data_IF_352744311461
#
_entry.id   IF_352744311461
#
_cell.length_a   1.000
_cell.length_b   1.000
_cell.length_c   1.000
_cell.angle_alpha   90.00
_cell.angle_beta   90.00
_cell.angle_gamma   90.00
#
_symmetry.space_group_name_H-M   'P 1'
#
loop_
_entity.id
_entity.type
_entity.pdbx_description
1 polymer ?
#
# COMPACT_ATOMS: atom_id res chain seq x y z
N UNK A 1 -8.41 21.73 18.13
CA UNK A 1 -8.60 21.41 19.01
C UNK A 1 -9.26 20.07 18.46
N UNK A 2 -8.63 19.48 17.94
CA UNK A 2 -8.61 18.25 16.45
C UNK A 2 -8.90 17.04 17.16
N UNK A 3 -10.19 16.43 17.18
CA UNK A 3 -10.25 14.90 17.68
C UNK A 3 -9.71 13.75 16.75
N UNK A 4 -8.45 13.71 16.71
CA UNK A 4 -7.94 12.89 16.09
C UNK A 4 -8.32 11.33 17.09
N UNK A 5 -9.33 10.63 16.57
CA UNK A 5 -9.87 9.24 17.41
C UNK A 5 -8.05 8.33 17.78
N UNK A 6 -7.35 8.88 18.08
CA UNK A 6 -6.33 7.92 19.14
C UNK A 6 -6.82 6.42 19.68
N UNK A 7 -6.74 5.74 19.18
CA UNK A 7 -6.90 4.38 19.65
C UNK A 7 -5.74 4.66 21.04
N UNK A 8 -6.65 4.68 21.77
CA UNK A 8 -6.29 4.41 23.29
C UNK A 8 -5.41 3.02 23.87
N UNK A 9 -4.54 2.61 23.07
CA UNK A 9 -3.56 1.24 23.62
C UNK A 9 -3.08 1.40 24.85
N UNK A 10 -4.18 1.29 25.89
CA UNK A 10 -3.98 1.40 27.35
C UNK A 10 -4.74 0.98 28.47
N UNK A 11 -4.75 -0.58 28.08
CA UNK A 11 -5.51 -1.14 29.18
C UNK A 11 -5.08 -2.58 29.43
N UNK A 12 -4.10 -2.64 30.19
CA UNK A 12 -3.37 -3.90 30.60
C UNK A 12 -4.24 -5.20 31.16
N UNK A 13 -3.92 -6.03 30.34
CA UNK A 13 -4.88 -7.58 30.53
C UNK A 13 -3.80 -8.55 30.08
N UNK A 14 -4.77 -9.57 30.41
CA UNK A 14 -3.95 -10.80 30.31
C UNK A 14 -3.22 -11.26 29.63
N UNK A 15 -1.91 -12.58 29.29
CA UNK A 15 -1.23 -12.46 28.10
C UNK A 15 -1.77 -13.45 27.11
N UNK A 16 -2.76 -14.13 27.55
CA UNK A 16 -3.44 -14.89 26.42
C UNK A 16 -5.16 -14.56 26.17
N UNK A 17 -5.49 -13.41 26.37
CA UNK A 17 -6.77 -12.81 25.60
C UNK A 17 -6.33 -12.37 24.33
N UNK A 18 -7.72 -13.19 23.62
CA UNK A 18 -7.48 -12.53 22.02
C UNK A 18 -7.93 -11.35 21.87
N UNK A 19 -7.04 -9.64 21.88
CA UNK A 19 -6.99 -8.66 21.46
C UNK A 19 -7.54 -9.19 19.85
N UNK A 20 -9.12 -8.79 20.07
CA UNK A 20 -9.80 -8.33 18.67
C UNK A 20 -9.14 -7.39 17.74
N UNK A 21 -9.03 -7.75 16.72
CA UNK A 21 -8.58 -7.49 15.78
C UNK A 21 -9.22 -6.35 15.17
N UNK A 22 -9.14 -5.45 15.16
CA UNK A 22 -9.60 -4.21 14.80
C UNK A 22 -10.14 -4.28 13.06
N UNK A 23 -8.92 -5.02 12.32
CA UNK A 23 -9.61 -5.41 10.66
C UNK A 23 -10.42 -6.14 10.61
N UNK A 24 -11.01 -6.92 11.02
CA UNK A 24 -11.60 -8.00 11.04
C UNK A 24 -13.40 -7.41 11.74
N UNK A 25 -13.65 -6.03 12.30
CA UNK A 25 -14.24 -5.04 12.64
C UNK A 25 -14.33 -4.44 11.58
N UNK A 26 -13.50 -4.07 11.22
CA UNK A 26 -13.49 -3.17 9.51
C UNK A 26 -14.25 -3.94 8.51
N UNK A 27 -13.56 -5.30 8.97
CA UNK A 27 -14.33 -6.17 7.21
C UNK A 27 -15.81 -6.68 7.52
N UNK A 28 -16.09 -6.87 8.58
CA UNK A 28 -17.55 -7.23 8.81
C UNK A 28 -18.30 -5.61 8.68
N UNK A 29 -17.71 -4.21 8.96
CA UNK A 29 -18.79 -3.17 8.42
C UNK A 29 -18.50 -3.14 6.66
N UNK A 30 -17.63 -3.47 5.92
CA UNK A 30 -17.23 -3.50 5.09
C UNK A 30 -18.31 -4.69 4.06
N UNK A 31 -18.58 -5.36 4.65
CA UNK A 31 -20.10 -6.20 4.47
C UNK A 31 -21.25 -5.91 4.50
N UNK A 32 -21.11 -5.13 5.34
CA UNK A 32 -22.64 -4.68 6.02
C UNK A 32 -23.01 -3.13 4.93
N UNK A 33 -22.28 -2.83 4.74
CA UNK A 33 -22.21 -1.87 3.84
C UNK A 33 -22.51 -2.09 2.18
N UNK A 34 -21.81 -3.33 1.66
CA UNK A 34 -21.94 -4.42 0.15
C UNK A 34 -23.11 -4.18 0.24
N UNK A 35 -23.85 -5.30 1.13
CA UNK A 35 -24.90 -5.76 1.49
C UNK A 35 -26.41 -4.28 1.49
N UNK A 36 -26.06 -3.31 2.02
CA UNK A 36 -26.87 -2.57 2.36
C UNK A 36 -26.79 -1.36 0.88
N UNK A 37 -25.98 -0.81 0.29
CA UNK A 37 -25.85 -0.44 -0.89
C UNK A 37 -26.34 -0.92 -2.28
N UNK A 38 -26.23 -2.50 -2.52
CA UNK A 38 -26.70 -3.16 -2.95
C UNK A 38 -28.35 -3.02 -3.22
N UNK A 39 -29.03 -3.21 -1.81
CA UNK A 39 -30.32 -3.21 -1.29
C UNK A 39 -31.01 -1.64 -1.91
N UNK A 40 -30.35 -0.76 -1.79
CA UNK A 40 -30.37 0.99 -1.55
C UNK A 40 -30.36 1.49 -3.14
N UNK A 41 -29.12 0.24 -3.79
CA UNK A 41 -29.11 0.83 -5.27
C UNK A 41 -30.39 0.20 -6.58
N UNK A 42 -31.13 -0.09 -5.49
CA UNK A 42 -32.59 -1.34 -6.17
C UNK A 42 -33.77 0.03 -6.39
N UNK A 43 -33.95 0.90 -5.01
CA UNK A 43 -34.68 1.81 -4.51
C UNK A 43 -35.26 2.88 -5.56
N UNK A 44 -36.31 3.03 -6.12
CA UNK A 44 -36.94 3.87 -7.03
C UNK A 44 -37.14 5.39 -6.04
N UNK A 45 -36.85 5.42 -4.53
CA UNK A 45 -36.51 6.39 -3.60
C UNK A 45 -35.70 6.36 -2.54
N UNK A 46 -34.69 7.47 -2.41
CA UNK A 46 -33.82 7.75 -1.24
C UNK A 46 -33.91 9.28 -0.75
N UNK A 47 -34.26 8.69 0.87
CA UNK A 47 -34.89 9.97 1.17
C UNK A 47 -33.47 10.57 2.26
N UNK A 48 -32.78 11.17 2.21
CA UNK A 48 -31.96 12.16 2.94
C UNK A 48 -33.03 12.67 4.36
N UNK A 49 -32.17 11.97 5.65
CA UNK A 49 -32.37 12.39 6.71
C UNK A 49 -32.09 13.77 7.71
N UNK A 50 -30.99 13.83 7.20
CA UNK A 50 -29.86 14.64 7.94
C UNK A 50 -29.11 15.70 6.74
N UNK A 51 -30.00 16.29 5.82
CA UNK A 51 -28.74 17.04 5.04
C UNK A 51 -29.61 18.83 4.99
N UNK A 52 -28.59 19.43 4.82
CA UNK A 52 -28.47 20.82 5.37
C UNK A 52 -28.24 21.74 3.93
N UNK A 53 -28.70 22.59 3.59
CA UNK A 53 -28.52 23.38 2.31
C UNK A 53 -27.07 24.47 2.60
N UNK A 54 -26.37 24.60 1.52
CA UNK A 54 -25.47 25.10 1.88
C UNK A 54 -25.47 26.21 0.30
N UNK A 55 -24.85 27.63 0.41
CA UNK A 55 -25.35 28.45 -1.57
C UNK A 55 -23.85 29.34 -1.33
N UNK A 56 -22.41 28.59 -0.43
CA UNK A 56 -21.37 28.94 -0.42
C UNK A 56 -20.64 28.85 -2.16
N UNK A 57 -19.56 29.98 -2.30
CA UNK A 57 -18.95 29.66 -3.58
C UNK A 57 -18.04 28.54 -3.40
N UNK A 58 -17.70 27.43 -4.40
CA UNK A 58 -17.11 26.58 -4.24
C UNK A 58 -15.73 27.30 -5.34
N UNK A 59 -14.31 26.47 -5.32
CA UNK A 59 -13.50 27.30 -5.60
C UNK A 59 -13.70 26.18 -7.25
N UNK A 60 -13.55 26.88 -8.69
CA UNK A 60 -12.90 25.92 -9.88
C UNK A 60 -12.14 25.03 -9.58
N UNK A 61 -12.57 23.57 -10.09
CA UNK A 61 -11.46 22.53 -9.85
C UNK A 61 -11.50 22.50 -11.10
N UNK A 62 -10.59 22.11 -11.84
CA UNK A 62 -9.92 21.59 -13.24
C UNK A 62 -9.85 20.58 -13.29
N UNK A 63 -10.47 19.26 -13.97
CA UNK A 63 -9.81 17.86 -13.76
C UNK A 63 -9.25 17.84 -15.01
N UNK A 64 -8.53 18.83 -16.21
CA UNK A 64 -7.83 18.44 -16.82
C UNK A 64 -6.65 19.11 -16.36
N UNK A 65 -6.74 19.45 -15.09
CA UNK A 65 -5.32 19.99 -14.09
C UNK A 65 -4.56 18.27 -14.17
N UNK A 66 -5.17 17.96 -13.34
CA UNK A 66 -4.29 16.33 -13.29
C UNK A 66 -4.05 15.47 -14.55
N UNK A 67 -5.17 15.69 -15.11
CA UNK A 67 -4.61 15.05 -16.52
C UNK A 67 -2.98 15.65 -17.25
N UNK A 68 -2.54 17.02 -17.34
CA UNK A 68 -2.02 17.99 -17.75
C UNK A 68 -0.52 17.52 -17.02
N UNK A 69 -0.33 16.97 -16.33
CA UNK A 69 0.67 17.49 -15.28
C UNK A 69 1.05 15.37 -15.04
N UNK A 70 0.31 14.70 -15.34
CA UNK A 70 0.24 13.48 -15.25
C UNK A 70 1.16 12.54 -16.67
N UNK A 71 1.70 11.83 -16.26
CA UNK A 71 3.21 11.95 -16.96
C UNK A 71 2.66 10.22 -18.44
N UNK A 72 1.10 10.74 -18.58
CA UNK A 72 0.31 9.96 -19.51
C UNK A 72 -0.82 10.50 -19.96
N UNK A 73 -1.03 11.31 -20.69
CA UNK A 73 -1.84 11.86 -21.57
C UNK A 73 -3.12 11.35 -21.93
N UNK A 74 -2.55 10.14 -21.50
CA UNK A 74 -3.93 9.10 -21.44
C UNK A 74 -4.17 8.69 -20.50
N UNK A 75 -5.11 9.25 -19.71
CA UNK A 75 -5.67 8.61 -18.17
C UNK A 75 -6.71 7.50 -19.38
N UNK A 76 -6.51 6.20 -19.21
CA UNK A 76 -7.27 5.38 -20.04
C UNK A 76 -8.76 5.67 -19.11
N UNK A 77 -10.12 5.63 -19.86
CA UNK A 77 -11.39 5.58 -19.28
C UNK A 77 -11.25 4.75 -18.35
N UNK A 78 -11.20 4.64 -17.27
CA UNK A 78 -11.50 4.21 -16.11
C UNK A 78 -12.47 4.53 -15.16
N UNK A 79 -13.81 4.01 -14.84
CA UNK A 79 -14.89 4.47 -14.10
C UNK A 79 -15.07 5.25 -13.05
N UNK A 80 -13.66 4.95 -12.38
CA UNK A 80 -13.10 5.87 -11.48
C UNK A 80 -12.87 7.80 -12.10
N UNK A 81 -12.28 7.75 -12.88
CA UNK A 81 -11.80 8.96 -13.69
C UNK A 81 -13.23 9.45 -14.16
N UNK A 82 -13.87 8.81 -14.73
CA UNK A 82 -15.85 9.42 -15.11
C UNK A 82 -16.70 9.84 -14.27
N UNK A 83 -16.62 8.75 -12.80
CA UNK A 83 -17.14 9.23 -12.20
C UNK A 83 -16.38 10.32 -11.88
N UNK A 84 -15.35 11.20 -10.94
CA UNK A 84 -14.78 12.04 -10.92
C UNK A 84 -15.29 13.16 -11.69
N UNK A 85 -14.92 13.25 -13.05
CA UNK A 85 -15.42 14.03 -14.08
C UNK A 85 -16.76 14.36 -14.11
N UNK A 86 -17.62 13.49 -14.16
CA UNK A 86 -19.12 13.77 -13.61
C UNK A 86 -19.67 14.47 -12.79
N UNK A 87 -18.63 13.99 -11.20
CA UNK A 87 -19.28 14.84 -10.15
C UNK A 87 -18.86 16.04 -10.18
N UNK A 88 -17.84 16.55 -10.83
CA UNK A 88 -17.31 17.81 -10.42
C UNK A 88 -17.93 18.79 -11.59
N UNK A 89 -18.94 17.98 -12.63
CA UNK A 89 -19.76 19.05 -13.93
C UNK A 89 -20.90 18.99 -13.36
N UNK A 90 -21.20 18.27 -12.56
CA UNK A 90 -22.59 17.95 -11.62
C UNK A 90 -22.57 19.05 -10.60
N UNK A 91 -21.13 19.15 -9.80
CA UNK A 91 -21.44 20.37 -8.64
C UNK A 91 -21.31 21.71 -9.37
N UNK A 92 -20.84 21.96 -10.51
CA UNK A 92 -20.86 23.38 -11.27
C UNK A 92 -22.01 23.07 -11.58
N UNK A 93 -22.98 22.45 -12.29
CA UNK A 93 -24.84 22.77 -12.67
C UNK A 93 -25.68 23.26 -11.59
N UNK A 94 -25.12 23.45 -10.96
CA UNK A 94 -25.94 23.79 -9.51
C UNK A 94 -25.36 24.75 -8.50
N UNK A 95 -26.26 25.56 -8.06
CA UNK A 95 -26.12 26.58 -7.27
C UNK A 95 -26.10 26.03 -5.27
N UNK A 96 -27.25 25.63 -4.80
CA UNK A 96 -27.53 24.95 -4.08
C UNK A 96 -27.13 23.60 -3.89
N UNK A 97 -26.22 23.30 -2.72
CA UNK A 97 -25.45 21.95 -2.11
C UNK A 97 -26.09 21.56 -0.54
N UNK A 98 -26.41 19.80 -0.86
CA UNK A 98 -26.78 19.63 -0.19
C UNK A 98 -25.33 18.96 0.68
N UNK A 99 -25.95 19.13 1.98
CA UNK A 99 -24.59 18.85 2.51
C UNK A 99 -24.96 17.93 3.93
N UNK A 100 -24.85 16.50 3.89
CA UNK A 100 -25.50 15.74 4.75
C UNK A 100 -24.02 14.96 5.85
N UNK A 101 -24.95 14.93 7.05
CA UNK A 101 -23.83 14.52 8.05
C UNK A 101 -22.94 13.19 7.80
N UNK A 102 -22.22 13.06 8.50
CA UNK A 102 -21.08 11.97 8.07
C UNK A 102 -21.09 10.72 8.87
N UNK A 103 -22.16 10.23 8.40
CA UNK A 103 -22.83 8.77 9.50
C UNK A 103 -22.92 7.79 8.45
N UNK A 104 -22.68 6.43 8.98
CA UNK A 104 -22.94 4.91 8.14
C UNK A 104 -23.99 5.27 6.81
N UNK A 105 -25.14 5.72 7.56
CA UNK A 105 -26.47 5.82 6.76
C UNK A 105 -26.62 6.40 5.70
N UNK A 106 -26.13 7.85 6.38
CA UNK A 106 -26.12 9.06 4.92
C UNK A 106 -24.75 8.98 4.27
N UNK A 107 -24.01 8.38 4.09
CA UNK A 107 -23.34 8.02 3.50
C UNK A 107 -23.10 6.82 2.45
N UNK A 108 -23.97 6.16 2.93
CA UNK A 108 -24.62 5.24 2.08
C UNK A 108 -25.76 5.63 1.03
N UNK A 109 -26.73 6.18 1.47
CA UNK A 109 -27.62 7.07 0.63
C UNK A 109 -26.92 8.16 -0.24
N UNK A 110 -26.05 8.44 0.06
CA UNK A 110 -24.96 9.98 -0.67
C UNK A 110 -24.22 9.07 -2.02
N UNK A 111 -23.88 7.41 -1.22
CA UNK A 111 -23.41 7.02 -2.44
C UNK A 111 -24.37 6.75 -3.51
N UNK A 112 -25.21 5.73 -3.00
CA UNK A 112 -26.66 5.45 -3.84
C UNK A 112 -27.03 6.42 -4.51
N UNK A 113 -27.18 7.91 -4.21
CA UNK A 113 -27.93 9.12 -4.98
C UNK A 113 -26.78 9.25 -6.28
N UNK A 114 -25.41 9.61 -5.56
CA UNK A 114 -24.12 10.36 -6.66
C UNK A 114 -23.95 9.01 -7.14
N UNK A 115 -24.11 8.04 -7.51
CA UNK A 115 -23.78 6.95 -8.77
C UNK A 115 -24.90 6.47 -9.53
N UNK A 116 -25.76 7.24 -9.15
CA UNK A 116 -27.04 6.50 -9.69
C UNK A 116 -28.02 7.90 -10.76
N UNK A 117 -28.29 7.54 -11.89
CA UNK A 117 -28.95 8.08 -12.76
C UNK A 117 -30.72 8.74 -12.67
N UNK A 118 -31.21 7.86 -11.52
CA UNK A 118 -32.15 8.28 -11.19
C UNK A 118 -32.66 9.17 -10.77
N UNK A 119 -31.70 9.96 -10.26
CA UNK A 119 -31.92 11.55 -9.33
C UNK A 119 -31.32 12.70 -9.18
N UNK A 120 -30.71 13.08 -10.80
CA UNK A 120 -30.06 13.90 -11.51
C UNK A 120 -29.97 14.94 -10.74
N UNK A 121 -31.11 15.30 -10.05
CA UNK A 121 -31.28 17.12 -9.50
C UNK A 121 -30.48 16.86 -7.63
N UNK A 122 -30.28 15.94 -6.84
CA UNK A 122 -30.27 15.22 -5.98
C UNK A 122 -28.54 14.73 -5.95
N UNK A 123 -28.17 14.31 -6.71
CA UNK A 123 -26.63 14.00 -7.85
C UNK A 123 -26.24 15.61 -7.86
N UNK A 124 -26.85 16.30 -8.48
CA UNK A 124 -25.50 17.68 -8.65
C UNK A 124 -25.76 18.09 -7.67
N UNK A 125 -26.85 18.23 -6.15
CA UNK A 125 -26.62 18.99 -5.02
C UNK A 125 -25.76 18.16 -4.13
N UNK A 126 -25.79 16.94 -4.60
CA UNK A 126 -24.93 16.20 -3.54
C UNK A 126 -23.31 16.37 -3.98
N UNK A 127 -23.22 15.98 -5.17
CA UNK A 127 -21.74 16.38 -5.75
C UNK A 127 -21.10 17.88 -5.34
N UNK A 128 -21.48 19.14 -5.38
CA UNK A 128 -21.60 20.27 -4.58
C UNK A 128 -21.54 20.68 -3.86
N UNK A 129 -22.13 19.97 -2.49
CA UNK A 129 -21.71 19.45 -1.25
C UNK A 129 -20.87 19.02 -0.51
N UNK A 130 -20.37 17.93 -1.53
CA UNK A 130 -19.24 16.79 -1.42
C UNK A 130 -17.89 17.72 -1.88
N UNK A 131 -17.88 18.75 -2.75
CA UNK A 131 -16.98 19.87 -2.76
C UNK A 131 -16.94 20.45 -1.77
N UNK A 132 -17.59 20.92 -1.63
CA UNK A 132 -17.32 22.02 -0.32
C UNK A 132 -17.07 21.77 0.87
N UNK A 133 -17.71 20.53 1.58
CA UNK A 133 -16.96 19.70 2.51
C UNK A 133 -15.48 19.29 2.51
N UNK A 134 -14.87 18.54 1.09
CA UNK A 134 -13.45 18.68 0.63
C UNK A 134 -12.76 19.84 1.02
N UNK A 135 -13.13 20.93 -0.22
CA UNK A 135 -12.28 22.08 0.29
C UNK A 135 -12.21 22.94 1.63
N UNK A 136 -13.67 22.48 2.34
CA UNK A 136 -13.31 23.17 3.83
C UNK A 136 -12.26 22.39 4.27
N UNK A 137 -12.02 21.07 3.99
CA UNK A 137 -11.12 19.99 4.88
C UNK A 137 -11.95 19.07 6.35
N UNK A 138 -13.62 19.26 5.86
CA UNK A 138 -14.71 18.75 6.67
C UNK A 138 -15.29 17.51 6.20
N UNK A 139 -14.16 16.82 4.86
CA UNK A 139 -14.86 15.68 4.25
C UNK A 139 -15.42 14.22 4.77
N UNK A 140 -16.37 13.94 4.60
CA UNK A 140 -16.80 12.84 5.16
C UNK A 140 -16.01 11.50 5.29
N UNK A 141 -16.06 10.40 6.49
CA UNK A 141 -15.17 9.29 6.51
C UNK A 141 -15.55 8.02 6.81
N UNK A 142 -16.83 8.01 7.13
CA UNK A 142 -17.71 7.12 7.34
C UNK A 142 -17.80 5.81 6.38
N UNK A 143 -17.84 6.24 4.97
CA UNK A 143 -17.60 5.20 4.30
C UNK A 143 -16.68 4.31 4.03
N UNK A 144 -16.50 2.92 3.57
CA UNK A 144 -15.64 2.35 3.81
C UNK A 144 -15.07 2.54 2.29
N UNK A 145 -13.31 2.71 2.96
CA UNK A 145 -12.44 2.70 1.81
C UNK A 145 -12.40 3.24 0.64
N UNK A 146 -12.82 1.84 0.20
CA UNK A 146 -12.71 0.98 -1.42
C UNK A 146 -13.96 1.92 -1.72
N UNK A 147 -15.11 2.35 -0.76
CA UNK A 147 -16.24 3.13 -1.65
C UNK A 147 -16.08 4.21 -2.49
N UNK A 148 -17.38 4.20 -3.61
CA UNK A 148 -17.10 5.18 -4.50
C UNK A 148 -17.20 6.12 -4.36
N UNK A 149 -17.37 6.81 -3.16
CA UNK A 149 -18.10 8.24 -2.05
C UNK A 149 -16.37 8.21 -2.04
N UNK A 150 -15.62 7.30 -1.39
CA UNK A 150 -14.16 7.68 -0.64
C UNK A 150 -13.45 7.97 -1.40
N UNK A 151 -13.21 7.38 -2.69
CA UNK A 151 -12.39 7.54 -3.49
C UNK A 151 -12.17 8.55 -4.29
N UNK A 152 -13.89 9.15 -4.73
CA UNK A 152 -14.18 10.12 -4.86
C UNK A 152 -13.51 11.54 -4.17
N UNK A 153 -13.77 11.43 -3.02
CA UNK A 153 -13.28 12.21 -1.90
C UNK A 153 -11.80 12.79 -2.04
N UNK A 154 -11.38 11.20 -2.16
CA UNK A 154 -9.87 11.57 -2.53
C UNK A 154 -9.26 12.53 -3.35
N UNK A 155 -10.05 11.97 -5.10
CA UNK A 155 -10.07 12.68 -5.98
C UNK A 155 -10.34 14.28 -6.08
N UNK A 156 -11.20 14.41 -4.84
CA UNK A 156 -11.15 15.76 -4.98
C UNK A 156 -10.24 16.85 -4.50
N UNK A 157 -9.83 15.82 -3.33
CA UNK A 157 -8.74 16.12 -2.15
C UNK A 157 -7.40 16.55 -2.79
N UNK A 158 -7.06 15.61 -3.89
CA UNK A 158 -5.83 15.82 -4.78
C UNK A 158 -5.91 17.22 -5.53
N UNK A 159 -7.27 17.39 -6.46
CA UNK A 159 -7.04 18.29 -7.57
C UNK A 159 -7.35 19.62 -5.72
N UNK A 160 -7.96 19.52 -5.27
CA UNK A 160 -7.87 20.49 -3.84
C UNK A 160 -6.16 21.14 -3.67
N UNK A 161 -5.74 20.06 -3.45
CA UNK A 161 -4.29 20.31 -3.57
C UNK A 161 -3.61 20.57 -4.00
N UNK A 162 -3.67 20.38 -5.61
CA UNK A 162 -3.48 20.96 -7.03
C UNK A 162 -3.72 22.76 -6.68
N UNK A 163 -4.70 22.97 -6.40
CA UNK A 163 -5.64 24.36 -6.40
C UNK A 163 -4.45 24.92 -5.86
N UNK A 164 -4.35 24.87 -4.54
CA UNK A 164 -3.86 25.13 -3.50
C UNK A 164 -1.48 25.55 -3.98
N UNK A 165 -1.52 24.54 -4.39
CA UNK A 165 -0.14 24.76 -5.04
C UNK A 165 -0.11 25.92 -5.82
N UNK A 166 -1.23 26.05 -6.95
CA UNK A 166 -0.86 26.64 -8.23
C UNK A 166 -1.32 28.19 -7.17
N UNK A 167 -1.99 28.58 -6.54
CA UNK A 167 -2.50 29.50 -5.84
C UNK A 167 -1.55 30.60 -4.95
N UNK A 168 -1.04 29.07 -4.20
CA UNK A 168 0.58 29.32 -3.64
C UNK A 168 1.35 30.25 -4.65
N UNK A 169 1.48 29.73 -5.76
CA UNK A 169 2.58 29.30 -6.65
C UNK A 169 3.64 28.58 -6.24
N UNK A 170 3.39 27.52 -5.57
CA UNK A 170 4.65 26.44 -5.29
C UNK A 170 4.75 25.92 -6.74
N UNK A 171 5.64 25.42 -7.07
CA UNK A 171 6.34 25.01 -8.65
C UNK A 171 6.51 23.32 -7.51
N UNK A 172 5.74 22.16 -8.44
CA UNK A 172 6.43 20.90 -8.05
C UNK A 172 7.04 20.47 -8.86
N UNK A 173 8.50 20.71 -8.97
CA UNK A 173 9.63 20.04 -10.27
C UNK A 173 10.05 18.94 -10.22
N UNK A 174 8.77 17.46 -10.07
CA UNK A 174 9.28 16.11 -9.79
C UNK A 174 8.07 15.29 -10.96
N UNK A 175 8.77 14.72 -11.63
CA UNK A 175 7.98 14.33 -12.82
C UNK A 175 8.31 12.82 -12.44
N UNK A 176 7.96 11.92 -12.91
CA UNK A 176 6.36 12.01 -13.14
C UNK A 176 5.17 11.94 -12.22
N UNK A 177 4.02 12.47 -12.13
CA UNK A 177 3.04 12.35 -11.47
C UNK A 177 2.17 10.98 -11.67
N UNK A 178 2.06 9.92 -10.64
CA UNK A 178 1.63 8.66 -11.04
C UNK A 178 -0.04 9.03 -10.13
N UNK A 179 -1.41 8.81 -10.54
CA UNK A 179 -2.32 8.58 -10.12
C UNK A 179 -2.99 7.15 -10.45
N UNK A 180 -4.29 6.83 -9.69
CA UNK A 180 -4.78 6.20 -9.63
C UNK A 180 -5.22 5.64 -11.27
N UNK A 181 -5.69 6.17 -11.81
CA UNK A 181 -5.88 5.79 -13.19
C UNK A 181 -5.04 5.94 -14.13
N UNK A 182 -3.51 5.97 -13.98
CA UNK A 182 -2.65 5.29 -14.97
C UNK A 182 -1.68 4.22 -14.71
N UNK A 183 -1.77 4.31 -16.38
CA UNK A 183 -1.28 2.71 -16.49
C UNK A 183 0.90 2.88 -15.95
N UNK A 184 1.20 2.29 -15.08
CA UNK A 184 2.16 2.40 -14.28
C UNK A 184 3.00 1.92 -15.24
N UNK A 185 2.94 0.54 -16.33
CA UNK A 185 3.72 -0.21 -17.16
C UNK A 185 4.07 1.02 -17.99
N UNK A 186 2.82 1.53 -17.80
CA UNK A 186 4.03 2.82 -19.10
C UNK A 186 5.13 3.84 -18.33
N UNK A 187 5.02 4.24 -17.55
CA UNK A 187 5.91 4.55 -16.50
C UNK A 187 6.70 4.10 -16.01
N UNK A 188 6.87 2.68 -16.41
CA UNK A 188 7.99 1.68 -15.79
C UNK A 188 8.97 1.90 -17.35
N UNK A 189 8.38 1.95 -18.87
CA UNK A 189 9.00 2.31 -19.54
C UNK A 189 9.49 3.53 -19.61
N UNK A 190 9.02 4.25 -19.10
CA UNK A 190 9.46 6.03 -19.02
C UNK A 190 10.83 5.80 -18.62
N UNK A 191 10.70 5.39 -17.26
CA UNK A 191 12.02 5.32 -16.90
C UNK A 191 12.85 4.22 -16.94
N UNK A 192 12.85 3.48 -17.92
CA UNK A 192 14.04 2.49 -18.38
C UNK A 192 14.49 3.01 -19.31
N UNK A 193 13.65 4.07 -20.25
CA UNK A 193 14.05 5.03 -21.44
C UNK A 193 14.60 5.93 -21.40
N UNK A 194 14.95 6.41 -19.99
CA UNK A 194 15.30 7.96 -19.49
C UNK A 194 14.93 8.88 -19.79
N UNK A 195 13.03 9.05 -19.59
CA UNK A 195 12.49 10.57 -20.66
C UNK A 195 12.29 11.16 -18.78
N UNK A 196 12.84 10.72 -18.12
CA UNK A 196 12.94 11.52 -16.29
C UNK A 196 14.50 11.28 -15.48
N UNK A 197 14.20 12.06 -14.97
CA UNK A 197 16.24 12.62 -15.00
C UNK A 197 16.03 11.85 -13.42
N UNK A 198 15.34 11.39 -12.85
CA UNK A 198 15.25 11.07 -11.02
C UNK A 198 15.06 9.59 -11.18
N UNK A 199 14.72 8.84 -10.13
CA UNK A 199 14.32 7.80 -9.68
C UNK A 199 13.04 7.86 -8.95
N UNK A 200 12.65 8.98 -8.90
CA UNK A 200 11.05 9.05 -8.31
C UNK A 200 10.09 9.76 -8.67
N UNK A 201 8.43 8.68 -8.83
CA UNK A 201 7.93 9.26 -9.14
C UNK A 201 6.96 9.97 -8.11
N UNK A 202 5.91 10.74 -7.53
CA UNK A 202 5.01 11.26 -6.74
C UNK A 202 3.61 10.87 -6.93
N UNK A 203 2.87 10.80 -5.35
CA UNK A 203 1.27 11.05 -5.82
C UNK A 203 0.91 11.83 -4.83
N UNK A 204 -0.10 12.44 -4.97
CA UNK A 204 -1.17 13.04 -3.67
C UNK A 204 -2.13 12.16 -3.04
N UNK A 205 -2.03 10.63 -3.39
CA UNK A 205 -2.67 9.58 -2.92
C UNK A 205 -1.63 8.71 -2.40
N UNK A 206 -2.50 8.50 -0.82
CA UNK A 206 -1.66 7.69 -0.30
C UNK A 206 -2.83 6.03 0.27
N UNK A 207 -2.65 5.46 -1.00
CA UNK A 207 -3.94 4.43 -1.08
C UNK A 207 -3.31 3.15 -1.80
N UNK A 208 -3.74 1.79 -0.94
CA UNK A 208 -3.58 0.68 -0.90
C UNK A 208 -3.32 0.26 -2.20
N UNK A 209 -4.48 0.48 -2.76
CA UNK A 209 -4.67 -0.29 -4.65
C UNK A 209 -3.77 0.44 -5.58
N UNK A 210 -3.55 1.90 -5.38
CA UNK A 210 -2.37 2.49 -6.17
C UNK A 210 -0.99 1.64 -5.71
N UNK A 211 -0.95 1.83 -4.43
CA UNK A 211 0.69 0.83 -3.42
C UNK A 211 0.70 -0.36 -4.10
N UNK A 212 -0.75 -1.22 -4.60
CA UNK A 212 -0.20 -2.37 -4.93
C UNK A 212 0.39 -2.54 -6.33
N UNK A 213 -0.27 -1.27 -7.16
CA UNK A 213 -0.31 -1.85 -8.43
C UNK A 213 1.33 -1.32 -9.10
N UNK A 214 1.95 -0.22 -8.10
CA UNK A 214 3.01 0.15 -8.14
C UNK A 214 4.24 -0.72 -7.85
N UNK A 215 3.82 -1.64 -6.42
CA UNK A 215 4.32 -3.32 -6.22
C UNK A 215 4.22 -4.00 -7.17
N UNK A 216 3.43 -4.22 -8.50
CA UNK A 216 3.10 -5.30 -8.88
C UNK A 216 4.41 -5.00 -10.43
N UNK A 217 4.70 -3.61 -10.07
CA UNK A 217 5.36 -3.21 -11.71
C UNK A 217 6.97 -2.78 -11.00
N UNK A 218 7.41 -3.66 -9.67
CA UNK A 218 8.39 -3.18 -9.45
C UNK A 218 8.97 -2.08 -8.50
N UNK A 219 7.51 -1.07 -8.27
CA UNK A 219 8.19 0.21 -7.44
C UNK A 219 8.49 -0.15 -6.25
N UNK A 220 9.28 0.48 -5.61
CA UNK A 220 8.82 0.61 -3.62
C UNK A 220 8.49 2.25 -3.62
N UNK A 221 7.53 1.58 -2.80
CA UNK A 221 6.55 3.47 -2.70
C UNK A 221 6.94 4.01 -0.93
N UNK A 222 7.26 4.67 -0.82
CA UNK A 222 7.26 5.41 0.31
C UNK A 222 6.46 6.84 0.69
N UNK A 223 6.95 7.06 1.84
CA UNK A 223 5.61 8.84 1.82
C UNK A 223 6.93 9.70 2.09
N UNK A 224 6.43 11.10 2.18
CA UNK A 224 6.76 12.05 2.55
C UNK A 224 5.82 13.02 3.00
N UNK A 225 6.06 14.10 4.53
CA UNK A 225 5.29 14.79 4.77
C UNK A 225 5.81 16.18 3.98
N UNK A 226 5.08 17.14 3.60
CA UNK A 226 4.94 18.47 3.24
C UNK A 226 3.86 19.33 3.85
N UNK A 227 4.20 20.73 4.16
CA UNK A 227 3.61 21.35 4.67
C UNK A 227 3.38 22.45 3.79
N UNK A 228 1.97 22.60 3.41
CA UNK A 228 1.37 23.84 2.79
C UNK A 228 0.51 24.69 3.49
N UNK A 229 0.67 25.66 3.61
CA UNK A 229 0.03 26.93 4.41
C UNK A 229 -0.87 26.25 5.41
N UNK A 230 -0.01 25.72 6.87
CA UNK A 230 -0.80 25.07 7.73
C UNK A 230 -1.33 23.74 7.66
N UNK A 231 -1.10 22.69 6.75
CA UNK A 231 -2.06 21.86 6.20
C UNK A 231 -0.56 20.77 5.95
N UNK A 232 -1.04 20.23 7.03
CA UNK A 232 0.58 18.46 6.07
C UNK A 232 -0.31 17.73 5.64
N UNK A 233 0.05 17.86 4.38
CA UNK A 233 -0.17 16.43 3.32
C UNK A 233 0.77 15.19 3.30
N UNK A 234 0.75 13.81 3.28
CA UNK A 234 1.09 12.75 2.97
C UNK A 234 1.29 12.79 1.41
N UNK A 235 2.53 12.63 0.81
CA UNK A 235 2.60 12.45 -0.32
C UNK A 235 2.89 10.78 -0.69
N UNK A 236 2.76 10.30 -1.61
CA UNK A 236 3.14 8.98 -2.06
C UNK A 236 4.80 9.43 -2.79
N UNK A 237 5.63 8.84 -2.79
CA UNK A 237 6.87 8.60 -3.50
C UNK A 237 7.16 7.24 -4.04
N UNK A 238 6.80 6.75 -4.93
CA UNK A 238 7.03 5.57 -5.96
C UNK A 238 8.70 5.56 -6.43
N UNK A 239 9.43 4.44 -6.28
CA UNK A 239 10.67 4.82 -6.07
C UNK A 239 11.35 2.93 -7.17
N UNK A 240 11.65 4.32 -8.32
CA UNK A 240 12.51 2.78 -9.42
C UNK A 240 14.03 3.48 -9.17
N UNK A 241 14.80 2.46 -8.83
CA UNK A 241 15.79 3.12 -8.44
C UNK A 241 16.64 2.81 -9.79
N UNK A 242 17.65 3.74 -9.82
CA UNK A 242 18.78 3.57 -11.08
C UNK A 242 19.65 1.56 -10.87
N UNK A 243 19.69 1.90 -9.70
CA UNK A 243 20.22 0.48 -9.68
C UNK A 243 19.05 -0.60 -8.70
N UNK A 244 19.42 -1.88 -8.41
CA UNK A 244 18.73 -2.76 -7.63
C UNK A 244 19.78 -4.18 -6.91
N UNK A 245 19.68 -3.65 -6.02
CA UNK A 245 20.20 -5.50 -5.30
C UNK A 245 19.26 -6.36 -5.42
N UNK A 246 19.36 -7.46 -5.85
CA UNK A 246 19.00 -8.32 -6.11
C UNK A 246 19.60 -9.91 -5.96
N UNK A 247 19.20 -10.87 -4.92
CA UNK A 247 19.41 -12.48 -4.58
C UNK A 247 18.70 -13.49 -5.31
N UNK A 248 19.50 -14.19 -6.01
CA UNK A 248 18.46 -15.65 -6.05
C UNK A 248 18.73 -16.03 -4.17
N UNK A 249 17.31 -15.89 -4.01
CA UNK A 249 17.34 -16.61 -2.78
C UNK A 249 18.16 -17.94 -2.04
N UNK A 250 18.81 -19.15 -2.80
CA UNK A 250 19.85 -20.02 -2.82
C UNK A 250 21.14 -19.34 -2.43
N UNK A 251 21.38 -18.25 -3.43
CA UNK A 251 22.62 -17.48 -3.50
C UNK A 251 23.28 -17.05 -1.91
N UNK A 252 22.60 -16.64 -0.99
CA UNK A 252 22.27 -16.27 0.20
C UNK A 252 23.77 -16.60 1.21
N UNK A 253 24.83 -15.83 1.32
CA UNK A 253 25.92 -16.08 1.98
C UNK A 253 25.85 -16.80 3.65
N UNK A 254 25.71 -17.98 3.85
CA UNK A 254 25.10 -17.95 5.31
C UNK A 254 26.38 -18.29 6.30
N UNK A 255 26.72 -17.31 7.53
CA UNK A 255 27.83 -17.49 8.60
C UNK A 255 27.51 -18.88 9.42
N UNK A 256 28.16 -19.11 9.94
CA UNK A 256 28.03 -20.36 11.29
C UNK A 256 27.55 -19.74 12.07
N UNK A 257 28.08 -18.43 12.15
CA UNK A 257 27.32 -17.26 13.64
C UNK A 257 26.07 -17.22 13.37
N UNK A 258 25.60 -16.97 12.42
CA UNK A 258 24.15 -16.46 12.21
C UNK A 258 23.04 -17.88 12.03
N UNK A 259 23.66 -19.18 11.42
CA UNK A 259 23.09 -20.18 11.55
C UNK A 259 22.85 -20.88 13.25
N UNK A 260 23.88 -20.43 13.98
CA UNK A 260 23.79 -21.17 15.87
C UNK A 260 22.35 -20.11 16.13
N UNK A 261 22.07 -19.41 15.89
CA UNK A 261 20.89 -18.84 16.72
C UNK A 261 19.66 -19.68 16.28
N UNK A 262 19.83 -20.08 14.96
CA UNK A 262 18.12 -20.98 14.82
C UNK A 262 18.07 -21.61 15.74
N UNK A 263 18.78 -22.35 16.80
CA UNK A 263 18.53 -23.27 17.50
C UNK A 263 17.38 -22.37 18.60
N UNK A 264 16.96 -20.94 18.52
CA UNK A 264 16.24 -20.49 19.53
C UNK A 264 15.41 -19.61 18.99
N UNK A 265 15.51 -19.40 17.46
CA UNK A 265 14.52 -18.67 17.17
C UNK A 265 13.34 -19.68 16.03
N UNK A 266 12.16 -19.03 16.02
CA UNK A 266 11.38 -19.79 14.76
C UNK A 266 10.41 -18.87 14.27
N UNK A 267 10.63 -18.79 12.53
CA UNK A 267 10.09 -17.75 12.16
C UNK A 267 8.62 -18.12 11.09
N UNK A 268 7.79 -17.25 11.33
CA UNK A 268 6.12 -17.34 10.42
C UNK A 268 6.39 -15.91 9.64
N UNK A 269 5.08 -16.53 8.86
CA UNK A 269 4.67 -15.58 8.20
C UNK A 269 3.14 -15.29 8.54
N UNK A 270 2.77 -13.80 7.65
CA UNK A 270 1.41 -13.43 8.38
C UNK A 270 0.62 -14.09 9.20
N UNK A 271 1.63 -14.03 10.76
CA UNK A 271 0.86 -13.87 11.90
C UNK A 271 0.77 -13.03 13.03
N UNK A 272 1.52 -12.10 12.46
CA UNK A 272 1.24 -11.25 13.57
C UNK A 272 1.97 -9.99 13.00
N UNK A 273 1.21 -9.93 11.37
CA UNK A 273 1.43 -8.36 10.29
C UNK A 273 1.09 -7.07 11.22
N UNK A 274 0.24 -6.52 11.90
CA UNK A 274 0.38 -5.13 12.88
C UNK A 274 1.23 -5.11 14.01
N UNK A 275 1.92 -6.71 14.77
CA UNK A 275 3.06 -6.05 15.34
C UNK A 275 4.29 -6.03 14.87
N UNK A 276 4.56 -6.48 13.56
CA UNK A 276 5.82 -5.70 13.01
C UNK A 276 5.51 -4.43 12.43
N UNK A 277 4.64 -4.17 11.94
CA UNK A 277 4.64 -2.57 11.13
C UNK A 277 4.68 -1.42 12.63
N UNK A 278 4.03 -1.99 14.07
CA UNK A 278 4.55 -1.56 14.98
C UNK A 278 5.94 -1.66 14.97
N UNK A 279 6.66 -2.71 15.30
CA UNK A 279 7.83 -2.78 15.83
C UNK A 279 9.32 -1.92 14.74
N UNK A 280 8.64 -2.06 13.57
CA UNK A 280 9.25 -1.01 12.56
C UNK A 280 9.10 0.48 12.69
N UNK A 281 7.94 1.04 13.15
CA UNK A 281 7.90 2.48 13.85
C UNK A 281 8.49 2.57 14.49
N UNK A 282 8.37 1.75 15.78
CA UNK A 282 9.32 1.58 16.83
C UNK A 282 10.67 1.59 16.73
N UNK A 283 11.06 0.91 16.02
CA UNK A 283 12.73 1.08 16.00
C UNK A 283 13.03 2.58 14.98
N UNK A 284 12.40 2.84 13.39
CA UNK A 284 13.04 3.83 12.91
C UNK A 284 12.47 4.71 12.86
N UNK A 285 11.38 5.22 13.80
CA UNK A 285 10.09 6.39 13.82
C UNK A 285 9.09 6.01 12.41
N UNK A 286 8.26 7.32 12.54
CA UNK A 286 7.26 7.64 11.61
C UNK A 286 7.95 7.94 10.08
N UNK A 287 9.26 8.00 10.29
CA UNK A 287 9.70 8.61 8.88
C UNK A 287 9.17 8.72 7.51
N UNK A 288 9.00 7.59 7.09
CA UNK A 288 7.98 7.40 5.75
C UNK A 288 6.73 6.39 5.96
N UNK A 289 6.80 5.65 7.20
CA UNK A 289 5.75 4.81 8.20
C UNK A 289 4.64 5.36 8.42
N UNK A 290 4.18 6.97 7.86
CA UNK A 290 3.43 8.21 8.40
C UNK A 290 1.50 7.09 8.94
N UNK A 291 1.07 6.89 9.60
CA UNK A 291 -0.54 6.57 10.15
C UNK A 291 -1.20 6.28 8.81
N UNK A 292 -1.11 6.90 7.72
CA UNK A 292 -1.74 6.94 6.29
C UNK A 292 -1.20 5.62 5.54
N UNK A 293 0.21 5.22 5.80
CA UNK A 293 1.15 4.61 5.41
C UNK A 293 1.01 2.80 6.03
N UNK A 294 0.90 3.13 6.92
CA UNK A 294 0.00 2.32 8.13
C UNK A 294 -0.99 1.76 7.80
N UNK A 295 -2.13 2.59 8.08
CA UNK A 295 -3.32 1.90 7.37
C UNK A 295 -3.46 1.71 5.89
N UNK A 296 -2.72 2.36 5.06
CA UNK A 296 -3.08 1.66 3.45
C UNK A 296 -2.18 0.24 3.74
N UNK A 297 -0.56 0.17 4.67
CA UNK A 297 -0.53 -1.47 4.43
C UNK A 297 -1.50 -2.20 5.30
N UNK A 298 -2.01 -2.20 6.60
CA UNK A 298 -2.82 -2.91 6.79
C UNK A 298 -3.95 -2.90 6.24
N UNK A 299 -4.65 -2.58 5.67
CA UNK A 299 -5.92 -2.42 4.36
C UNK A 299 -5.44 -3.69 3.36
N UNK A 300 -4.24 -3.46 2.87
CA UNK A 300 -3.67 -3.72 2.21
C UNK A 300 -3.47 -5.92 2.16
N UNK A 301 -2.87 -5.79 3.19
CA UNK A 301 -3.17 -7.05 4.27
C UNK A 301 -4.03 -8.19 4.20
N UNK A 302 -5.28 -7.13 4.95
CA UNK A 302 -6.46 -7.94 6.12
C UNK A 302 -7.73 -7.60 4.58
N UNK A 303 -7.59 -6.97 4.13
CA UNK A 303 -8.30 -6.64 3.05
C UNK A 303 -8.18 -7.16 1.65
N UNK A 304 -6.43 -7.91 1.41
CA UNK A 304 -6.15 -8.18 -0.01
C UNK A 304 -6.85 -9.01 -0.76
N UNK A 305 -8.56 -9.58 -0.61
CA UNK A 305 -9.46 -9.78 -1.69
C UNK A 305 -10.18 -8.95 -1.98
N UNK A 306 -9.70 -7.45 -1.63
CA UNK A 306 -10.74 -6.46 -2.27
C UNK A 306 -9.39 -5.68 -3.64
N UNK A 307 -8.11 -6.45 -3.69
CA UNK A 307 -7.32 -6.23 -4.61
C UNK A 307 -6.66 -6.86 -5.37
N UNK A 308 -7.66 -8.14 -5.94
CA UNK A 308 -7.83 -9.30 -6.58
C UNK A 308 -7.05 -8.77 -7.93
N UNK A 309 -6.67 -7.55 -8.59
CA UNK A 309 -6.36 -7.30 -9.74
C UNK A 309 -4.68 -7.25 -9.55
N UNK A 310 -3.65 -7.82 -9.38
CA UNK A 310 -2.84 -7.96 -9.44
C UNK A 310 -1.73 -9.18 -8.96
N UNK A 311 -2.25 -10.10 -8.25
CA UNK A 311 -1.57 -11.21 -7.67
C UNK A 311 -0.83 -10.98 -6.79
N UNK A 312 -0.60 -9.66 -6.25
CA UNK A 312 0.26 -9.06 -5.30
C UNK A 312 0.03 -9.33 -3.63
N UNK A 313 0.29 -9.99 -3.15
CA UNK A 313 0.33 -9.29 -1.82
C UNK A 313 1.27 -9.48 -0.75
N UNK A 314 0.65 -8.40 0.47
CA UNK A 314 1.75 -7.69 1.37
C UNK A 314 1.85 -8.75 2.23
N UNK A 315 3.31 -9.15 2.71
CA UNK A 315 3.41 -10.27 3.56
C UNK A 315 3.78 -9.71 5.05
N UNK A 316 3.72 -10.45 5.79
CA UNK A 316 4.67 -9.98 6.92
C UNK A 316 5.47 -11.12 7.28
N UNK A 317 6.85 -11.01 7.65
CA UNK A 317 7.24 -12.35 7.88
C UNK A 317 8.16 -11.74 9.46
N UNK A 318 8.21 -12.83 10.31
CA UNK A 318 8.00 -12.76 11.93
C UNK A 318 9.23 -13.48 11.85
N UNK A 319 10.23 -13.23 13.33
CA UNK A 319 11.49 -13.91 14.14
C UNK A 319 10.40 -14.16 15.44
N UNK A 320 10.55 -15.03 16.15
CA UNK A 320 10.06 -15.68 17.62
C UNK A 320 11.10 -16.10 18.16
N UNK A 321 11.72 -15.28 19.58
CA UNK A 321 12.04 -16.06 20.59
C UNK A 321 11.02 -16.71 22.05
N UNK A 322 10.72 -17.84 22.01
CA UNK A 322 9.45 -18.05 22.56
C UNK A 322 8.43 -17.55 21.98
N UNK A 323 7.34 -16.41 22.53
CA UNK A 323 6.49 -15.83 22.53
C UNK A 323 6.64 -14.91 22.00
N UNK A 324 8.35 -14.09 22.53
CA UNK A 324 8.56 -12.76 22.31
C UNK A 324 9.10 -12.53 20.50
N UNK A 325 8.35 -10.91 20.31
CA UNK A 325 8.84 -11.35 18.70
C UNK A 325 10.39 -9.95 18.75
N UNK A 326 10.80 -10.76 17.89
CA UNK A 326 12.51 -10.90 18.53
C UNK A 326 13.22 -9.63 16.66
N UNK A 327 12.48 -10.21 15.77
CA UNK A 327 12.85 -9.43 14.38
C UNK A 327 11.23 -9.66 13.38
N UNK A 328 10.96 -8.99 12.35
CA UNK A 328 10.26 -8.91 11.83
C UNK A 328 10.18 -7.88 10.18
N UNK A 329 9.89 -8.46 9.05
CA UNK A 329 9.82 -7.16 7.76
C UNK A 329 8.58 -7.19 7.56
N UNK A 330 7.62 -6.59 6.34
CA UNK A 330 6.59 -6.67 5.57
C UNK A 330 7.51 -6.60 3.95
N UNK A 331 6.51 -7.12 3.16
CA UNK A 331 7.19 -7.32 1.52
C UNK A 331 6.53 -7.94 0.92
N UNK A 332 6.70 -7.73 -0.35
CA UNK A 332 5.93 -8.19 -1.09
C UNK A 332 6.40 -9.76 -2.07
N UNK A 333 7.32 -9.73 -1.41
CA UNK A 333 8.61 -10.44 -1.72
C UNK A 333 10.08 -9.71 -2.20
N UNK A 334 9.26 -8.33 -2.84
CA UNK A 334 10.23 -7.09 -2.85
C UNK A 334 10.20 -6.96 -1.30
N UNK A 335 11.54 -6.82 -0.32
CA UNK A 335 11.57 -6.59 0.71
C UNK A 335 11.47 -5.07 1.20
N UNK A 336 10.66 -4.46 2.00
CA UNK A 336 10.13 -3.32 1.88
C UNK A 336 10.76 -2.71 3.25
N UNK A 337 10.75 -3.35 4.19
CA UNK A 337 11.42 -2.99 5.61
C UNK A 337 11.37 -3.55 6.48
N UNK A 338 12.33 -4.21 7.54
CA UNK A 338 11.85 -4.58 8.86
C UNK A 338 12.58 -4.10 10.15
N UNK A 339 12.65 -4.90 11.38
CA UNK A 339 13.27 -4.15 12.16
C UNK A 339 13.86 -5.57 13.26
N UNK A 340 14.64 -4.96 14.17
CA UNK A 340 15.09 -6.53 15.41
C UNK A 340 15.73 -5.83 16.45
N UNK A 341 15.00 -6.40 17.39
CA UNK A 341 15.36 -6.08 18.95
C UNK A 341 16.56 -6.74 19.38
N UNK A 342 17.06 -7.87 18.90
CA UNK A 342 17.67 -9.18 19.47
C UNK A 342 18.94 -9.30 18.45
N UNK A 343 20.13 -9.55 18.90
CA UNK A 343 21.55 -9.45 18.14
C UNK A 343 21.36 -10.82 17.32
N UNK A 344 21.46 -10.48 16.04
CA UNK A 344 21.37 -11.76 14.98
C UNK A 344 20.18 -12.06 14.86
N UNK A 345 19.08 -11.44 15.46
CA UNK A 345 17.54 -12.04 14.53
C UNK A 345 17.17 -11.79 13.30
N UNK A 346 17.68 -10.63 12.97
CA UNK A 346 17.71 -9.95 11.62
C UNK A 346 18.90 -10.99 10.91
N UNK A 347 19.54 -11.31 10.90
CA UNK A 347 20.38 -12.23 10.14
C UNK A 347 20.02 -13.06 9.86
N UNK A 348 19.42 -13.78 11.08
CA UNK A 348 18.48 -15.17 11.08
C UNK A 348 17.56 -14.83 10.04
N UNK A 349 16.45 -13.95 10.31
CA UNK A 349 15.55 -13.92 9.53
C UNK A 349 15.90 -13.68 7.91
N UNK A 350 16.92 -13.03 7.37
CA UNK A 350 17.46 -13.35 6.37
C UNK A 350 17.77 -14.47 5.60
N UNK A 351 18.34 -15.64 6.63
CA UNK A 351 18.67 -16.82 5.95
C UNK A 351 17.10 -17.51 6.37
N UNK A 352 16.48 -17.54 7.13
CA UNK A 352 15.28 -18.32 7.02
C UNK A 352 14.30 -17.92 6.04
N UNK A 353 14.20 -17.02 5.82
CA UNK A 353 13.62 -15.99 4.95
C UNK A 353 13.92 -16.80 3.18
N UNK A 354 15.10 -16.46 3.28
CA UNK A 354 15.70 -17.22 1.86
C UNK A 354 15.26 -18.46 1.30
N UNK A 355 15.51 -19.55 2.55
CA UNK A 355 15.38 -20.40 2.69
C UNK A 355 13.42 -21.21 2.39
N UNK A 356 13.15 -20.41 2.57
CA UNK A 356 11.47 -19.79 2.77
C UNK A 356 10.94 -19.75 1.08
N UNK A 357 11.68 -18.64 0.98
CA UNK A 357 11.62 -18.16 -0.99
C UNK A 357 12.02 -19.01 -1.98
N UNK A 358 13.37 -19.98 -1.58
CA UNK A 358 13.78 -20.82 -2.38
C UNK A 358 13.08 -22.24 -2.73
N UNK A 359 12.49 -22.79 -1.19
CA UNK A 359 11.48 -23.66 -1.33
C UNK A 359 9.65 -23.37 -2.12
N UNK A 360 9.90 -22.15 -1.94
CA UNK A 360 8.57 -21.79 -3.05
C UNK A 360 8.54 -21.77 -4.19
N UNK A 361 10.06 -21.64 -4.54
CA UNK A 361 10.46 -21.58 -5.85
C UNK A 361 10.35 -20.01 -6.56
N UNK A 362 10.42 -19.40 -5.50
CA UNK A 362 11.11 -17.70 -5.95
C UNK A 362 12.60 -17.31 -6.01
N UNK A 363 12.87 -16.76 -7.39
CA UNK A 363 13.82 -16.80 -8.07
C UNK A 363 14.49 -15.74 -7.87
N UNK A 364 13.74 -14.47 -7.64
CA UNK A 364 14.21 -13.74 -7.76
C UNK A 364 13.93 -12.73 -6.56
N UNK A 365 14.62 -12.03 -5.81
CA UNK A 365 14.79 -11.62 -4.16
C UNK A 365 15.11 -10.36 -4.27
N UNK A 366 14.38 -9.23 -4.38
CA UNK A 366 14.36 -7.81 -4.54
C UNK A 366 14.55 -7.31 -3.25
N UNK A 367 15.98 -6.60 -2.85
CA UNK A 367 16.35 -6.13 -1.54
C UNK A 367 16.22 -4.73 -1.70
N UNK A 368 16.02 -4.24 -2.57
CA UNK A 368 15.80 -2.38 -2.57
C UNK A 368 17.29 -1.94 -3.15
N UNK A 369 17.29 -0.82 -2.04
CA UNK A 369 18.74 -0.45 -2.67
C UNK A 369 20.05 -0.64 -1.95
N UNK A 370 20.98 -0.59 -2.62
CA UNK A 370 22.05 -0.75 -1.94
C UNK A 370 22.92 -0.48 -0.82
N UNK A 371 22.86 -1.47 0.38
CA UNK A 371 23.51 -1.20 1.53
C UNK A 371 24.48 -1.87 1.57
N UNK A 372 26.12 -2.19 2.36
CA UNK A 372 26.70 -2.39 2.57
C UNK A 372 26.54 -4.20 2.81
N UNK A 373 25.59 -4.21 4.02
CA UNK A 373 25.73 -5.29 4.54
C UNK A 373 24.61 -6.74 3.54
N UNK A 374 24.22 -6.48 2.09
CA UNK A 374 23.45 -6.67 1.68
C UNK A 374 24.20 -7.40 0.16
N UNK A 375 25.36 -6.73 0.20
CA UNK A 375 26.25 -7.62 -0.47
C UNK A 375 26.78 -8.45 0.60
N UNK A 376 27.13 -8.41 1.53
CA UNK A 376 27.86 -9.27 2.55
C UNK A 376 26.89 -10.18 2.33
N UNK A 377 25.62 -10.34 2.29
CA UNK A 377 24.95 -11.69 2.23
C UNK A 377 24.61 -12.02 0.68
N UNK A 378 25.29 -11.56 -0.35
CA UNK A 378 25.55 -12.45 -1.72
C UNK A 378 24.45 -11.24 -2.56
N UNK A 379 24.04 -10.33 -2.43
CA UNK A 379 23.43 -9.61 -3.20
C UNK A 379 24.26 -8.71 -4.57
N UNK A 380 23.50 -8.88 -5.68
CA UNK A 380 23.97 -8.52 -7.07
C UNK A 380 23.39 -7.19 -7.17
N UNK A 381 24.01 -5.73 -7.43
CA UNK A 381 23.23 -4.66 -8.32
C UNK A 381 23.57 -5.06 -9.67
N UNK A 382 21.83 -4.83 -10.12
CA UNK A 382 21.51 -4.94 -11.60
C UNK A 382 20.86 -3.48 -11.89
N UNK A 383 21.17 -3.61 -12.92
CA UNK A 383 20.91 -2.40 -13.37
C UNK A 383 18.98 -2.26 -13.49
N UNK A 384 18.35 -0.60 -13.69
CA UNK A 384 17.25 -1.01 -13.70
C UNK A 384 16.28 -1.83 -14.83
N UNK A 385 17.01 -1.54 -15.76
CA UNK A 385 16.50 -2.11 -16.80
C UNK A 385 16.85 -4.00 -16.96
N UNK A 386 17.81 -4.09 -16.50
CA UNK A 386 17.91 -5.67 -16.56
C UNK A 386 17.40 -5.87 -14.69
N UNK A 387 16.92 -5.17 -14.05
CA UNK A 387 15.81 -5.19 -12.53
C UNK A 387 14.43 -5.42 -13.41
N UNK A 388 13.83 -5.00 -14.17
CA UNK A 388 12.51 -5.18 -14.58
C UNK A 388 11.88 -6.64 -15.28
N UNK A 389 13.40 -6.78 -16.62
CA UNK A 389 13.71 -7.99 -17.28
C UNK A 389 13.47 -9.52 -16.30
N UNK A 390 14.32 -9.27 -15.16
CA UNK A 390 14.57 -10.31 -14.22
C UNK A 390 13.33 -10.45 -13.43
N UNK A 391 12.76 -9.00 -12.75
CA UNK A 391 11.08 -9.59 -12.20
C UNK A 391 9.86 -9.65 -13.00
N UNK A 392 9.66 -8.92 -14.14
CA UNK A 392 8.43 -9.73 -15.14
C UNK A 392 8.54 -11.39 -15.31
N UNK A 393 10.02 -11.22 -15.80
CA UNK A 393 10.11 -13.41 -15.99
C UNK A 393 9.91 -13.64 -14.01
N UNK A 394 10.22 -13.44 -13.61
CA UNK A 394 9.63 -13.81 -11.68
C UNK A 394 8.40 -13.92 -11.57
N UNK A 395 7.63 -13.06 -11.93
CA UNK A 395 6.49 -12.45 -12.07
C UNK A 395 5.39 -13.40 -13.07
N UNK A 396 5.75 -13.82 -13.72
CA UNK A 396 4.99 -14.61 -15.09
C UNK A 396 4.38 -15.87 -14.47
N UNK A 397 5.19 -16.51 -13.41
CA UNK A 397 4.88 -17.67 -12.69
C UNK A 397 3.90 -16.93 -11.25
N UNK A 398 2.70 -17.86 -10.85
CA UNK A 398 2.17 -17.47 -9.67
C UNK A 398 3.29 -18.16 -8.37
N UNK A 399 3.22 -17.73 -6.84
CA UNK A 399 4.07 -18.68 -6.40
C UNK A 399 3.41 -17.90 -4.97
N UNK A 400 3.40 -18.60 -3.81
CA UNK A 400 2.67 -18.27 -2.71
C UNK A 400 4.33 -18.34 -1.60
N UNK A 401 3.88 -16.89 -0.83
CA UNK A 401 4.99 -16.50 0.50
C UNK A 401 4.11 -17.28 2.01
N UNK A 402 5.13 -18.73 1.88
CA UNK A 402 4.55 -19.40 3.09
C UNK A 402 5.58 -20.05 3.26
N UNK A 403 5.48 -20.70 4.93
CA UNK A 403 6.58 -21.38 5.56
C UNK A 403 6.32 -23.19 5.28
N UNK A 404 7.05 -23.47 4.86
CA UNK A 404 6.62 -25.26 3.84
C UNK A 404 5.81 -25.74 4.68
N UNK A 405 5.28 -26.77 4.46
CA UNK A 405 4.20 -27.42 5.83
C UNK A 405 5.02 -28.52 6.38
N UNK A 406 6.14 -28.60 6.35
CA UNK A 406 7.18 -29.92 6.79
C UNK A 406 8.10 -28.87 7.72
N UNK A 407 7.65 -27.60 7.84
CA UNK A 407 8.60 -26.78 8.30
C UNK A 407 7.59 -25.75 9.75
N UNK A 408 5.77 -25.68 9.43
CA UNK A 408 5.56 -24.98 9.93
C UNK A 408 5.28 -25.06 11.95
N UNK A 409 5.56 -26.65 11.98
CA UNK A 409 5.25 -26.88 13.63
C UNK A 409 6.62 -27.33 14.18
N UNK A 410 7.42 -26.72 13.30
CA UNK A 410 9.03 -26.98 13.96
C UNK A 410 8.81 -25.46 15.28
N UNK A 411 9.83 -26.47 16.42
CA UNK A 411 9.88 -25.40 17.68
C UNK A 411 10.66 -24.58 17.24
N UNK A 412 11.45 -24.88 16.32
CA UNK A 412 13.07 -24.04 16.12
C UNK A 412 12.90 -23.76 14.43
N UNK A 413 14.33 -23.32 13.81
CA UNK A 413 14.36 -23.58 12.12
C UNK A 413 15.96 -24.18 12.28
N UNK A 414 16.02 -24.66 12.88
CA UNK A 414 17.30 -25.70 12.85
C UNK A 414 17.37 -26.78 11.59
N UNK A 415 15.97 -27.40 11.37
CA UNK A 415 15.58 -28.05 10.14
C UNK A 415 15.12 -27.66 8.87
N UNK A 416 14.88 -25.90 8.87
CA UNK A 416 14.73 -25.86 7.83
C UNK A 416 16.01 -25.24 6.96
N UNK A 417 17.41 -24.43 8.19
CA UNK A 417 18.13 -24.08 7.53
C UNK A 417 19.03 -25.31 7.16
N UNK A 418 19.18 -26.18 7.85
CA UNK A 418 19.96 -27.66 7.45
C UNK A 418 19.64 -28.47 6.37
N UNK A 419 18.39 -28.24 6.13
CA UNK A 419 17.71 -28.56 4.99
C UNK A 419 18.13 -27.67 4.12
N UNK A 420 18.34 -26.71 4.07
CA UNK A 420 18.27 -25.36 3.01
C UNK A 420 19.89 -25.68 2.35
N UNK A 421 20.81 -25.58 3.73
CA UNK A 421 22.43 -25.89 3.75
C UNK A 421 22.92 -27.04 2.85
N UNK A 422 21.98 -27.85 2.81
CA UNK A 422 22.14 -29.48 1.94
C UNK A 422 21.90 -28.82 0.41
N UNK A 423 20.77 -27.93 -0.23
CA UNK A 423 20.25 -27.80 -1.35
C UNK A 423 21.50 -27.02 -1.59
N UNK A 424 22.42 -26.13 -0.75
CA UNK A 424 23.14 -25.13 -1.36
C UNK A 424 24.13 -25.49 -1.85
N UNK A 425 24.70 -27.05 -0.89
CA UNK A 425 25.98 -27.94 -1.54
C UNK A 425 25.95 -28.78 -2.36
N UNK A 426 24.28 -29.01 -2.74
CA UNK A 426 24.06 -29.95 -4.05
C UNK A 426 24.05 -29.40 -5.59
N UNK A 427 23.85 -27.78 -5.24
CA UNK A 427 24.23 -27.33 -6.23
C UNK A 427 25.18 -26.86 -6.46
N UNK A 428 26.51 -26.34 -5.74
CA UNK A 428 28.12 -26.29 -5.14
C UNK A 428 28.43 -27.76 -6.59
N UNK A 429 28.55 -28.63 -6.12
CA UNK A 429 28.82 -29.88 -6.68
C UNK A 429 27.91 -29.91 -7.99
N UNK A 430 26.88 -29.47 -8.67
CA UNK A 430 25.91 -29.73 -10.10
C UNK A 430 27.24 -28.56 -10.97
N UNK A 431 27.54 -27.50 -10.27
CA UNK A 431 28.24 -26.61 -10.78
C UNK A 431 29.92 -26.80 -11.45
N UNK A 432 30.78 -27.22 -10.18
CA UNK A 432 32.03 -28.64 -10.80
C UNK A 432 32.12 -29.74 -11.76
N UNK A 433 30.92 -30.00 -11.82
CA UNK A 433 30.51 -31.05 -12.61
C UNK A 433 30.31 -30.54 -14.43
N UNK A 434 30.20 -29.37 -14.60
CA UNK A 434 29.49 -28.73 -15.95
C UNK A 434 30.46 -27.63 -15.78
N UNK A 435 31.61 -27.69 -15.58
CA UNK A 435 32.69 -26.44 -16.23
C UNK A 435 33.65 -27.96 -16.74
N UNK A 436 34.24 -27.41 -18.12
CA UNK A 436 34.73 -28.63 -18.87
C UNK A 436 36.34 -28.23 -18.59
#
# INVERSE_FOLDING_TARGET
MEDCIIYNNNSGGSPDGDEENPWEWEELRNREWDRKLQEMSNMCSVELTNATIDRHDVPYLDEAFLQWFSCFQFVFHEERWRRFSVALQDAYSENVALIVEDTFEEQLKLEAILFSEAFPKQRQQLARGLLIQVWRGVAPKSAPWYAKSAQLIQDIDACCFMKRLIDARSMINCDPLLLPYNDIAAAVDGFINGYFEDETAWSPYVEGDLIYRLFAEGFIPIAISIDISKRNKRLLIPKMHKDRLCLVPLDIIMTRKGKKVAKELRITIDTAFNKVVTGIVQQHGENWMYPEMQDAFNRMHYHRHRHEAGNTYLHSVEVWKGSELVAGEIGVYTSVTGFHTLPSSGTFQMYALGAILHFQGIELWDLGMAIPYKHDLGAQAVTRAEFIELFQQAKAKPRVVEVPERFRNCKDSVELLNSFSVEQRRRCTTMEDVTP
#
